data_IF_404554387596
#
_entry.id   IF_404554387596
#
_cell.length_a   1.000
_cell.length_b   1.000
_cell.length_c   1.000
_cell.angle_alpha   90.00
_cell.angle_beta   90.00
_cell.angle_gamma   90.00
#
_symmetry.space_group_name_H-M   'P 1'
#
loop_
_entity.id
_entity.type
_entity.pdbx_description
1 polymer ?
#
# COMPACT_ATOMS: atom_id res chain seq x y z
N UNK A 1 -90.86 -4.48 -41.26
CA UNK A 1 -90.12 -5.47 -41.17
C UNK A 1 -88.65 -5.38 -40.07
N UNK A 2 -88.79 -6.89 -39.14
CA UNK A 2 -87.93 -6.65 -38.55
C UNK A 2 -86.74 -7.65 -39.07
N UNK A 3 -85.38 -7.00 -38.83
CA UNK A 3 -84.40 -7.84 -38.43
C UNK A 3 -83.20 -7.39 -37.28
N UNK A 4 -83.54 -7.69 -36.25
CA UNK A 4 -82.57 -7.62 -35.09
C UNK A 4 -80.91 -8.51 -35.56
N UNK A 5 -79.73 -8.36 -35.46
CA UNK A 5 -78.67 -9.00 -35.19
C UNK A 5 -78.28 -8.68 -33.93
N UNK A 6 -78.17 -9.18 -33.01
CA UNK A 6 -77.48 -8.78 -31.83
C UNK A 6 -76.56 -9.99 -31.71
N UNK A 7 -75.30 -9.98 -31.17
CA UNK A 7 -73.92 -10.95 -30.88
C UNK A 7 -72.79 -9.96 -30.45
N UNK A 8 -72.10 -9.05 -29.95
CA UNK A 8 -71.72 -9.52 -28.69
C UNK A 8 -69.90 -9.09 -29.15
N UNK A 9 -69.85 -8.08 -28.14
CA UNK A 9 -68.24 -8.10 -28.10
C UNK A 9 -67.60 -9.15 -27.25
N UNK A 10 -66.74 -9.76 -27.48
CA UNK A 10 -65.96 -10.42 -27.13
C UNK A 10 -64.32 -9.63 -26.47
N UNK A 11 -64.08 -8.96 -25.22
CA UNK A 11 -63.27 -7.76 -25.32
C UNK A 11 -61.60 -8.66 -25.72
N UNK A 12 -61.47 -9.61 -25.83
CA UNK A 12 -60.13 -10.46 -26.23
C UNK A 12 -59.39 -9.92 -27.66
N UNK A 13 -60.19 -9.80 -28.37
CA UNK A 13 -59.66 -9.59 -30.31
C UNK A 13 -58.66 -8.06 -29.72
N UNK A 14 -58.81 -7.40 -29.15
CA UNK A 14 -57.99 -5.80 -29.18
C UNK A 14 -56.86 -6.28 -28.74
N UNK A 15 -56.92 -7.36 -27.74
CA UNK A 15 -55.42 -7.78 -26.98
C UNK A 15 -54.62 -8.57 -28.21
N UNK A 16 -55.01 -9.05 -28.94
CA UNK A 16 -53.86 -9.87 -30.09
C UNK A 16 -53.63 -9.22 -30.70
N UNK A 17 -53.93 -8.13 -31.61
CA UNK A 17 -53.60 -7.03 -32.28
C UNK A 17 -52.41 -6.25 -31.79
N UNK A 18 -53.13 -5.47 -30.57
CA UNK A 18 -51.70 -4.94 -30.07
C UNK A 18 -50.08 -5.81 -29.39
N UNK A 19 -50.81 -7.06 -29.22
CA UNK A 19 -49.56 -7.72 -28.76
C UNK A 19 -48.94 -8.27 -30.32
N UNK A 20 -48.92 -8.33 -30.84
CA UNK A 20 -48.24 -8.85 -32.14
C UNK A 20 -47.72 -7.36 -32.81
N UNK A 21 -48.19 -6.59 -32.40
CA UNK A 21 -47.35 -5.24 -33.09
C UNK A 21 -46.18 -4.64 -32.08
N UNK A 22 -46.67 -5.31 -30.45
CA UNK A 22 -45.64 -5.53 -29.58
C UNK A 22 -44.62 -6.31 -29.59
N UNK A 23 -44.26 -7.10 -30.41
CA UNK A 23 -43.45 -8.32 -30.65
C UNK A 23 -42.31 -8.14 -31.26
N UNK A 24 -42.91 -7.06 -32.68
CA UNK A 24 -41.66 -6.79 -33.78
C UNK A 24 -41.33 -6.03 -33.55
N UNK A 25 -41.68 -4.79 -32.36
CA UNK A 25 -40.56 -3.87 -32.25
C UNK A 25 -39.68 -4.63 -31.38
N UNK A 26 -39.54 -5.74 -30.62
CA UNK A 26 -38.45 -6.04 -30.07
C UNK A 26 -37.24 -6.92 -30.03
N UNK A 27 -37.06 -6.92 -31.42
CA UNK A 27 -36.10 -7.71 -31.95
C UNK A 27 -35.44 -7.00 -33.25
N UNK A 28 -35.12 -5.71 -33.51
CA UNK A 28 -33.96 -5.35 -34.18
C UNK A 28 -33.46 -3.57 -33.36
N UNK A 29 -32.73 -4.70 -31.82
CA UNK A 29 -31.73 -3.16 -31.68
C UNK A 29 -30.79 -3.49 -32.48
N UNK A 30 -30.26 -3.32 -33.53
CA UNK A 30 -29.43 -3.11 -34.96
C UNK A 30 -29.15 -1.77 -34.21
N UNK A 31 -26.96 -2.40 -33.62
CA UNK A 31 -26.47 -0.97 -33.84
C UNK A 31 -26.04 -0.69 -34.85
N UNK A 32 -27.19 0.95 -34.88
CA UNK A 32 -27.03 1.76 -35.84
C UNK A 32 -25.80 2.35 -35.92
N UNK A 33 -24.63 2.43 -36.90
CA UNK A 33 -23.16 2.86 -36.97
C UNK A 33 -23.68 4.29 -36.11
N UNK A 34 -23.06 4.56 -35.36
CA UNK A 34 -23.21 5.78 -34.75
C UNK A 34 -22.20 6.43 -35.83
N UNK A 35 -22.94 7.67 -36.27
CA UNK A 35 -22.82 8.78 -37.51
C UNK A 35 -21.31 9.28 -37.26
N UNK A 36 -20.85 9.07 -38.37
CA UNK A 36 -19.14 9.38 -38.70
C UNK A 36 -19.08 10.96 -37.64
N UNK A 37 -20.05 11.88 -38.01
CA UNK A 37 -20.08 13.19 -37.36
C UNK A 37 -20.38 13.06 -36.21
N UNK A 38 -20.78 12.04 -35.73
CA UNK A 38 -21.52 12.06 -34.17
C UNK A 38 -20.36 11.31 -33.46
N UNK A 39 -19.32 10.66 -34.03
CA UNK A 39 -18.32 9.85 -33.63
C UNK A 39 -16.53 11.13 -33.63
N UNK A 40 -17.03 12.14 -34.67
CA UNK A 40 -15.99 12.87 -34.51
C UNK A 40 -16.03 13.97 -33.95
N UNK A 41 -17.48 14.18 -32.97
CA UNK A 41 -18.09 15.16 -31.89
C UNK A 41 -17.68 14.10 -30.95
N UNK A 42 -18.10 13.67 -30.46
CA UNK A 42 -17.51 12.79 -29.54
C UNK A 42 -16.52 12.72 -28.91
N UNK A 43 -15.48 12.43 -30.03
CA UNK A 43 -14.29 12.49 -29.85
C UNK A 43 -13.38 13.75 -29.46
N UNK A 44 -13.72 15.02 -30.15
CA UNK A 44 -13.84 16.33 -29.78
C UNK A 44 -14.06 16.76 -28.58
N UNK A 45 -15.08 15.94 -28.21
CA UNK A 45 -15.73 16.34 -26.75
C UNK A 45 -15.04 15.62 -25.91
N UNK A 46 -14.67 14.66 -25.83
CA UNK A 46 -13.23 13.07 -24.89
C UNK A 46 -12.40 14.24 -24.99
N UNK A 47 -11.30 14.80 -26.01
CA UNK A 47 -10.47 15.64 -26.43
C UNK A 47 -10.71 16.62 -25.45
N UNK A 48 -11.29 17.61 -25.48
CA UNK A 48 -11.83 18.88 -25.03
C UNK A 48 -11.83 18.60 -23.48
N UNK A 49 -12.79 17.58 -22.67
CA UNK A 49 -12.71 17.15 -21.48
C UNK A 49 -11.60 16.92 -20.86
N UNK A 50 -10.78 16.00 -21.61
CA UNK A 50 -9.39 15.52 -21.25
C UNK A 50 -8.14 16.18 -20.77
N UNK A 51 -8.14 17.74 -22.14
CA UNK A 51 -7.58 18.67 -21.86
C UNK A 51 -8.18 19.75 -20.79
N UNK A 52 -8.95 20.09 -20.01
CA UNK A 52 -9.53 20.33 -19.03
C UNK A 52 -9.35 19.62 -18.10
N UNK A 53 -9.42 18.36 -18.00
CA UNK A 53 -9.11 17.71 -16.77
C UNK A 53 -7.38 17.53 -16.33
N UNK A 54 -6.18 17.65 -17.40
CA UNK A 54 -5.21 17.94 -17.79
C UNK A 54 -4.51 18.86 -17.19
N UNK A 55 -5.69 20.08 -17.48
CA UNK A 55 -5.22 21.31 -17.03
C UNK A 55 -5.72 21.57 -15.25
N UNK A 56 -6.87 20.72 -15.05
CA UNK A 56 -7.31 20.44 -13.56
C UNK A 56 -6.87 19.57 -12.68
N UNK A 57 -5.90 18.86 -13.24
CA UNK A 57 -4.79 17.97 -12.68
C UNK A 57 -3.51 18.66 -12.29
N UNK A 58 -2.83 19.58 -13.41
CA UNK A 58 -1.90 20.01 -13.74
C UNK A 58 -2.12 21.51 -12.48
N UNK A 59 -3.00 22.04 -12.48
CA UNK A 59 -3.09 23.06 -11.05
C UNK A 59 -3.49 22.34 -9.98
N UNK A 60 -4.08 21.37 -9.85
CA UNK A 60 -4.24 20.39 -8.44
C UNK A 60 -2.67 20.20 -7.62
N UNK A 61 -1.71 19.61 -8.71
CA UNK A 61 -0.64 18.75 -8.56
C UNK A 61 0.41 20.15 -8.32
N UNK A 62 0.41 21.54 -8.61
CA UNK A 62 1.06 22.29 -8.70
C UNK A 62 0.56 23.22 -7.21
N UNK A 63 -0.70 23.49 -7.09
CA UNK A 63 -1.19 23.97 -5.71
C UNK A 63 -0.71 23.41 -4.45
N UNK A 64 -0.54 22.01 -4.89
CA UNK A 64 -0.21 20.99 -3.74
C UNK A 64 1.43 21.28 -3.24
N UNK A 65 2.28 21.63 -4.44
CA UNK A 65 3.62 22.19 -4.16
C UNK A 65 3.70 23.54 -3.89
N UNK A 66 3.23 24.52 -4.24
CA UNK A 66 2.79 26.00 -3.34
C UNK A 66 2.61 25.90 -1.83
N UNK A 67 1.71 25.19 -1.50
CA UNK A 67 1.44 24.42 0.05
C UNK A 67 2.12 23.67 0.84
N UNK A 68 2.54 23.19 0.54
CA UNK A 68 4.06 22.09 0.80
C UNK A 68 5.08 23.10 0.97
N UNK A 69 5.36 23.86 -0.19
CA UNK A 69 6.45 24.48 0.14
C UNK A 69 6.61 25.97 0.88
N UNK A 70 5.27 26.30 1.02
CA UNK A 70 4.68 27.68 2.33
C UNK A 70 4.65 26.96 3.39
N UNK A 71 4.11 25.71 3.56
CA UNK A 71 4.51 24.94 4.54
C UNK A 71 5.89 24.48 5.86
N UNK A 72 6.72 24.31 4.41
CA UNK A 72 8.10 23.66 4.69
C UNK A 72 8.76 25.47 4.85
N UNK A 73 8.35 26.83 4.44
CA UNK A 73 9.02 28.13 4.35
C UNK A 73 8.36 28.33 6.17
N UNK A 74 7.51 28.04 6.33
CA UNK A 74 6.89 28.18 7.81
C UNK A 74 7.14 27.66 8.72
N UNK A 75 7.69 26.89 8.86
CA UNK A 75 8.69 25.83 9.47
C UNK A 75 10.23 26.17 9.53
N UNK A 76 10.64 26.72 8.44
CA UNK A 76 12.17 27.48 8.58
C UNK A 76 11.69 28.78 9.30
N UNK A 77 10.89 29.74 9.53
CA UNK A 77 10.33 30.95 9.86
C UNK A 77 10.28 30.38 11.60
N UNK A 78 9.64 29.72 11.87
CA UNK A 78 9.57 28.96 13.71
C UNK A 78 10.96 29.06 14.31
N UNK A 79 12.56 28.82 13.61
CA UNK A 79 13.79 28.87 14.61
C UNK A 79 14.79 29.76 13.95
N UNK A 80 14.24 30.86 14.62
CA UNK A 80 15.13 32.01 14.91
C UNK A 80 14.75 32.65 16.28
N UNK A 81 15.83 32.35 16.99
CA UNK A 81 15.97 32.52 18.10
C UNK A 81 16.16 34.00 18.60
N UNK A 82 15.44 34.58 19.59
CA UNK A 82 15.26 36.21 19.60
C UNK A 82 15.47 35.96 21.41
N UNK A 83 16.45 36.38 21.90
CA UNK A 83 16.77 36.38 23.26
C UNK A 83 16.62 38.09 23.63
N UNK A 84 15.71 38.30 24.55
CA UNK A 84 15.14 39.03 25.67
C UNK A 84 15.30 40.60 25.72
N UNK A 85 14.35 41.66 25.88
CA UNK A 85 14.06 41.94 27.32
C UNK A 85 12.95 42.88 27.24
N UNK A 86 12.33 42.33 28.22
CA UNK A 86 11.67 43.63 28.64
C UNK A 86 10.02 44.06 28.11
N UNK A 87 9.00 44.20 28.93
CA UNK A 87 7.40 45.05 28.63
C UNK A 87 6.09 44.34 29.25
N UNK A 88 5.93 44.83 30.27
CA UNK A 88 5.21 44.22 31.56
C UNK A 88 3.71 43.39 30.97
N UNK A 89 2.95 42.85 31.59
CA UNK A 89 1.93 42.94 32.22
C UNK A 89 0.49 42.65 31.25
N UNK A 90 -0.32 41.85 32.57
CA UNK A 90 -1.83 41.53 32.73
C UNK A 90 -2.03 40.00 31.50
N UNK A 91 -2.04 38.68 31.91
CA UNK A 91 -2.88 38.33 32.83
C UNK A 91 -4.59 37.74 31.91
N UNK A 92 -4.50 36.24 31.71
CA UNK A 92 -5.23 35.49 32.50
C UNK A 92 -6.29 34.30 31.75
N UNK A 93 -5.67 32.71 32.13
CA UNK A 93 -6.84 31.48 32.06
C UNK A 93 -6.71 30.59 30.90
N UNK A 94 -6.24 29.55 30.80
CA UNK A 94 -6.19 28.50 30.32
C UNK A 94 -5.17 27.53 30.19
N UNK A 95 -5.39 26.87 31.85
CA UNK A 95 -4.87 25.56 32.01
C UNK A 95 -4.24 24.47 31.52
N UNK A 96 -3.17 24.27 31.50
CA UNK A 96 -2.22 23.13 31.59
C UNK A 96 -2.62 21.67 32.21
N UNK A 97 -2.04 20.80 31.84
CA UNK A 97 -1.95 19.17 32.71
C UNK A 97 -0.98 18.86 32.23
N UNK A 98 0.49 18.79 32.33
CA UNK A 98 1.27 18.31 32.71
C UNK A 98 1.02 16.40 32.93
N UNK A 99 1.42 15.79 32.02
CA UNK A 99 2.74 14.56 32.77
C UNK A 99 2.67 13.80 31.90
N UNK A 100 3.96 13.11 31.84
CA UNK A 100 4.28 11.58 31.60
C UNK A 100 3.64 10.34 32.64
N UNK A 101 3.45 9.69 31.98
CA UNK A 101 4.02 8.20 32.39
C UNK A 101 3.64 7.12 31.02
N UNK A 102 4.71 6.34 31.17
CA UNK A 102 4.25 5.21 30.11
C UNK A 102 3.97 3.61 31.20
N UNK A 103 2.61 3.28 30.40
CA UNK A 103 2.50 2.06 30.76
C UNK A 103 1.60 1.19 29.54
N UNK A 104 2.44 0.22 29.31
CA UNK A 104 1.68 -0.55 28.52
C UNK A 104 -0.09 -1.67 28.98
N UNK A 105 -0.92 -1.58 28.28
CA UNK A 105 -2.32 -1.59 28.96
C UNK A 105 -1.95 -3.34 28.78
N UNK A 106 -1.89 -4.11 29.67
CA UNK A 106 -1.99 -5.28 30.49
C UNK A 106 -3.72 -6.22 29.87
N UNK A 107 -3.50 -7.72 29.65
CA UNK A 107 -4.73 -8.18 29.12
C UNK A 107 -5.76 -8.51 29.85
N UNK A 108 -6.97 -8.76 29.16
CA UNK A 108 -8.39 -9.42 30.37
C UNK A 108 -9.15 -10.13 29.54
N UNK A 109 -8.78 -11.23 29.65
CA UNK A 109 -9.72 -12.43 29.90
C UNK A 109 -8.99 -13.69 30.09
N UNK A 110 -8.60 -13.82 31.16
CA UNK A 110 -8.66 -15.38 31.79
C UNK A 110 -9.08 -16.14 31.07
N UNK A 111 -8.95 -17.10 30.81
CA UNK A 111 -9.19 -18.82 31.15
C UNK A 111 -8.13 -19.78 31.58
N UNK A 112 -7.99 -20.31 32.64
CA UNK A 112 -7.10 -21.10 33.60
C UNK A 112 -6.76 -22.65 32.15
N UNK A 113 -5.60 -23.03 32.11
CA UNK A 113 -5.73 -24.78 31.79
C UNK A 113 -4.49 -24.96 32.93
N UNK A 114 -5.58 -25.99 33.91
CA UNK A 114 -4.46 -26.63 35.01
C UNK A 114 -3.79 -27.64 34.04
N UNK A 115 -2.38 -27.77 34.15
CA UNK A 115 -1.92 -29.12 34.32
C UNK A 115 -1.74 -29.85 35.68
N UNK A 116 -2.06 -30.77 35.48
CA UNK A 116 -2.29 -32.05 36.91
C UNK A 116 -0.96 -33.04 36.21
N UNK A 117 0.20 -32.73 37.58
CA UNK A 117 0.58 -33.76 38.35
C UNK A 117 1.39 -35.30 37.10
N UNK A 118 1.82 -35.62 36.68
CA UNK A 118 3.17 -36.70 37.23
C UNK A 118 2.82 -38.15 35.96
N UNK A 119 3.73 -38.25 35.81
CA UNK A 119 4.80 -39.21 35.25
C UNK A 119 5.96 -39.99 34.96
N UNK A 120 6.60 -40.61 35.21
CA UNK A 120 8.48 -40.55 35.86
C UNK A 120 9.07 -41.53 34.60
N UNK A 121 10.06 -40.99 34.58
CA UNK A 121 11.59 -41.81 34.09
C UNK A 121 11.48 -42.17 32.17
N UNK A 122 12.38 -42.31 31.85
CA UNK A 122 13.82 -42.41 32.06
C UNK A 122 14.96 -41.83 30.83
N UNK A 123 15.65 -41.18 30.98
CA UNK A 123 17.26 -41.36 30.26
C UNK A 123 18.17 -41.20 30.83
N UNK A 124 19.03 -42.39 30.60
CA UNK A 124 20.25 -42.37 31.58
C UNK A 124 21.54 -41.62 30.36
N UNK A 125 22.10 -40.80 31.23
CA UNK A 125 23.45 -40.87 31.00
C UNK A 125 24.54 -40.28 32.01
N UNK A 126 25.48 -41.25 32.65
CA UNK A 126 26.02 -40.94 33.45
C UNK A 126 26.63 -39.62 33.82
N UNK A 127 27.16 -39.11 35.21
CA UNK A 127 27.72 -38.22 35.46
C UNK A 127 27.50 -38.04 37.18
N UNK A 128 28.75 -38.41 37.75
CA UNK A 128 29.09 -38.74 38.96
C UNK A 128 29.01 -37.36 40.02
N UNK A 129 28.72 -37.07 41.32
CA UNK A 129 28.73 -36.39 42.35
C UNK A 129 29.59 -35.00 42.60
N UNK A 130 28.75 -34.26 43.36
CA UNK A 130 28.55 -33.93 44.85
C UNK A 130 28.52 -32.77 45.03
N UNK A 131 27.68 -31.94 46.04
CA UNK A 131 27.91 -30.96 47.11
C UNK A 131 28.38 -29.86 46.87
N UNK A 132 27.14 -29.10 47.68
CA UNK A 132 27.91 -27.72 48.28
C UNK A 132 26.85 -26.56 47.77
N UNK A 133 26.35 -26.04 48.91
CA UNK A 133 25.23 -25.09 48.67
C UNK A 133 25.69 -23.80 48.88
N UNK A 134 24.83 -22.29 48.82
CA UNK A 134 24.39 -21.47 49.68
C UNK A 134 24.63 -20.07 48.82
N UNK A 135 23.49 -19.45 48.83
CA UNK A 135 23.18 -17.70 49.12
C UNK A 135 23.58 -16.98 47.43
N UNK A 136 23.16 -16.35 47.51
CA UNK A 136 22.84 -14.94 46.71
C UNK A 136 22.42 -13.89 45.36
N UNK A 137 21.18 -13.52 45.05
CA UNK A 137 21.47 -12.34 44.59
C UNK A 137 21.43 -12.16 43.20
N UNK A 138 20.36 -11.69 42.72
CA UNK A 138 20.23 -10.68 42.01
C UNK A 138 19.91 -10.90 40.53
N UNK A 139 18.56 -10.43 39.85
CA UNK A 139 18.20 -10.50 38.40
C UNK A 139 18.43 -10.30 37.21
N UNK A 140 18.14 -11.09 36.23
CA UNK A 140 18.34 -10.80 34.85
C UNK A 140 17.55 -10.93 34.02
N UNK A 141 16.61 -10.31 33.44
CA UNK A 141 16.48 -9.71 31.72
C UNK A 141 16.70 -10.85 30.91
N UNK A 142 15.53 -11.14 30.56
CA UNK A 142 15.30 -12.17 29.40
C UNK A 142 16.56 -12.09 28.43
N UNK A 143 17.14 -12.70 27.83
CA UNK A 143 18.36 -12.84 27.49
C UNK A 143 18.00 -12.18 25.88
N UNK A 144 18.60 -11.09 25.40
CA UNK A 144 18.86 -10.85 24.39
C UNK A 144 20.53 -12.30 23.98
N UNK A 145 19.44 -13.34 22.70
CA UNK A 145 20.49 -14.56 22.42
C UNK A 145 21.78 -13.62 21.45
N UNK A 146 23.12 -13.83 22.39
CA UNK A 146 23.94 -13.88 21.42
C UNK A 146 24.14 -14.76 20.30
N UNK A 147 23.17 -15.17 18.95
CA UNK A 147 23.32 -16.23 18.88
C UNK A 147 24.76 -16.13 17.94
N UNK A 148 24.62 -17.56 18.15
CA UNK A 148 26.58 -18.23 17.49
C UNK A 148 26.12 -17.84 16.25
N UNK A 149 27.11 -17.88 15.37
CA UNK A 149 27.74 -17.59 14.38
C UNK A 149 26.50 -18.56 13.23
N UNK A 150 25.97 -19.34 13.54
CA UNK A 150 25.04 -20.47 12.20
C UNK A 150 24.07 -19.22 11.40
N UNK A 151 23.94 -19.47 10.16
CA UNK A 151 23.06 -19.35 9.30
C UNK A 151 22.01 -19.30 9.62
N UNK A 152 20.82 -18.50 9.53
CA UNK A 152 19.24 -18.84 9.86
C UNK A 152 18.79 -19.43 9.17
N UNK A 153 18.27 -20.54 9.67
CA UNK A 153 17.71 -21.98 8.99
C UNK A 153 16.30 -22.20 9.32
N UNK A 154 15.85 -22.02 8.25
CA UNK A 154 13.78 -22.52 8.00
C UNK A 154 13.55 -20.78 8.34
N UNK A 155 12.15 -21.06 7.70
CA UNK A 155 11.45 -19.80 7.57
C UNK A 155 10.95 -18.94 8.18
N UNK A 156 10.82 -18.87 9.71
CA UNK A 156 10.78 -18.37 10.93
C UNK A 156 12.08 -17.37 11.41
N UNK A 157 12.83 -18.35 11.54
CA UNK A 157 14.44 -17.81 11.76
C UNK A 157 15.08 -16.85 10.65
N UNK A 158 14.74 -17.40 9.54
CA UNK A 158 15.06 -15.90 8.55
C UNK A 158 14.05 -15.00 8.53
N UNK A 159 13.21 -14.63 8.26
CA UNK A 159 11.69 -13.71 8.86
C UNK A 159 12.28 -12.74 9.97
N UNK A 160 12.54 -13.59 10.57
CA UNK A 160 12.82 -12.62 12.15
C UNK A 160 14.19 -12.21 11.74
N UNK A 161 15.19 -12.41 11.46
CA UNK A 161 16.59 -12.26 10.82
C UNK A 161 16.39 -10.92 10.12
N UNK A 162 15.06 -11.23 9.24
CA UNK A 162 15.51 -10.24 8.52
C UNK A 162 14.63 -8.86 8.78
N UNK A 163 13.47 -9.16 9.53
CA UNK A 163 12.80 -7.95 10.68
C UNK A 163 13.45 -6.98 11.36
N UNK A 164 14.68 -8.00 12.13
CA UNK A 164 15.52 -7.49 13.20
C UNK A 164 16.67 -6.44 12.30
N UNK A 165 16.73 -7.15 10.92
CA UNK A 165 17.95 -6.46 10.26
C UNK A 165 17.22 -4.68 9.84
N UNK A 166 16.21 -5.01 9.51
CA UNK A 166 14.78 -3.93 9.03
C UNK A 166 14.81 -2.58 10.27
N UNK A 167 14.46 -3.26 11.49
CA UNK A 167 14.38 -3.04 12.51
C UNK A 167 15.32 -1.79 12.97
N UNK A 168 16.75 -2.05 12.80
CA UNK A 168 17.72 -1.50 12.57
C UNK A 168 17.83 -0.33 12.15
N UNK A 169 17.37 -0.65 10.86
CA UNK A 169 17.48 0.46 10.02
C UNK A 169 16.91 1.38 10.26
N UNK A 170 15.59 1.55 10.73
CA UNK A 170 14.65 2.31 10.90
C UNK A 170 14.85 3.05 12.27
N UNK A 171 15.43 2.13 13.24
CA UNK A 171 15.36 2.97 14.49
C UNK A 171 16.54 3.74 14.85
N UNK A 172 17.64 3.73 13.67
CA UNK A 172 18.76 4.31 14.24
C UNK A 172 18.45 5.41 12.86
N UNK A 173 17.72 5.46 11.65
CA UNK A 173 17.45 6.39 10.96
C UNK A 173 18.93 6.12 9.71
N UNK A 174 19.28 5.24 9.52
CA UNK A 174 20.53 4.72 8.36
C UNK A 174 20.00 5.58 7.40
N UNK A 175 21.17 6.11 6.76
CA UNK A 175 21.19 6.58 5.52
C UNK A 175 21.60 5.90 4.40
N UNK A 176 20.79 5.90 3.45
CA UNK A 176 20.92 4.94 2.20
C UNK A 176 20.46 5.87 0.67
N UNK A 177 20.41 5.04 -0.31
CA UNK A 177 19.90 5.30 -1.60
C UNK A 177 18.86 5.07 -2.15
N UNK A 178 17.67 4.76 -2.27
CA UNK A 178 17.00 4.59 -2.75
C UNK A 178 16.32 4.94 -4.17
N UNK A 179 16.36 4.22 -5.44
CA UNK A 179 15.47 4.32 -6.66
C UNK A 179 14.07 3.23 -6.44
N UNK A 180 13.10 3.51 -6.74
CA UNK A 180 12.10 2.86 -8.18
C UNK A 180 11.97 2.97 -9.49
N UNK A 181 11.95 2.44 -10.32
CA UNK A 181 11.25 1.77 -11.58
C UNK A 181 10.81 1.13 -11.71
N UNK A 182 9.16 1.52 -12.69
CA UNK A 182 7.97 0.77 -12.62
C UNK A 182 7.79 0.79 -14.32
N UNK A 183 7.78 -0.32 -14.75
CA UNK A 183 8.15 -0.50 -16.18
C UNK A 183 6.50 -1.26 -16.61
N UNK A 184 5.70 -0.51 -17.69
CA UNK A 184 4.57 -0.97 -18.31
C UNK A 184 5.16 -2.46 -18.83
N UNK A 185 3.90 -3.47 -18.94
CA UNK A 185 3.70 -4.84 -19.35
C UNK A 185 2.69 -4.68 -20.23
N UNK A 186 1.84 -4.35 -19.98
CA UNK A 186 0.61 -4.16 -21.26
C UNK A 186 -0.74 -2.60 -20.45
N UNK A 187 -0.84 -2.38 -21.67
CA UNK A 187 -1.89 -1.33 -21.59
C UNK A 187 -3.52 -1.64 -21.99
N UNK A 188 -4.52 -2.05 -21.61
CA UNK A 188 -5.75 -2.61 -22.78
C UNK A 188 -6.59 -1.41 -21.79
N UNK A 189 -7.09 -0.09 -22.91
CA UNK A 189 -7.68 0.59 -21.99
C UNK A 189 -8.91 1.24 -22.97
N UNK A 190 -10.28 1.35 -22.75
CA UNK A 190 -11.24 2.21 -24.12
C UNK A 190 -10.72 3.95 -23.88
N UNK A 191 -11.02 4.37 -24.83
CA UNK A 191 -10.31 5.90 -25.55
C UNK A 191 -10.27 6.68 -24.48
N UNK A 192 -11.58 6.79 -23.40
CA UNK A 192 -10.85 8.01 -22.79
C UNK A 192 -9.71 7.54 -21.63
N UNK A 193 -9.18 6.64 -21.33
CA UNK A 193 -8.41 6.10 -20.72
C UNK A 193 -7.21 5.72 -21.40
N UNK A 194 -7.30 5.47 -22.81
CA UNK A 194 -6.34 5.79 -23.77
C UNK A 194 -5.84 6.89 -23.77
N UNK A 195 -6.15 8.32 -23.55
CA UNK A 195 -5.97 9.50 -23.68
C UNK A 195 -5.46 10.39 -22.87
N UNK A 196 -5.25 9.58 -21.64
CA UNK A 196 -5.11 9.56 -19.81
C UNK A 196 -4.09 8.97 -19.58
N UNK A 197 -3.51 8.34 -20.91
CA UNK A 197 -2.67 7.03 -19.80
C UNK A 197 -1.38 7.66 -19.23
N UNK A 198 -1.10 8.88 -19.65
CA UNK A 198 0.08 9.50 -18.59
C UNK A 198 -0.27 9.57 -17.32
N UNK A 199 -1.43 10.45 -17.08
CA UNK A 199 -1.57 10.51 -15.69
C UNK A 199 -2.28 9.60 -14.95
N UNK A 200 -2.59 8.32 -15.91
CA UNK A 200 -2.91 6.68 -15.25
C UNK A 200 -1.60 6.63 -14.44
N UNK A 201 -0.42 6.30 -15.64
CA UNK A 201 0.38 6.06 -15.19
C UNK A 201 1.12 7.09 -13.85
N UNK A 202 1.01 8.13 -13.97
CA UNK A 202 1.86 8.88 -12.86
C UNK A 202 1.29 8.51 -11.49
N UNK A 203 -0.56 8.13 -11.66
CA UNK A 203 -0.82 7.97 -9.93
C UNK A 203 -0.44 6.47 -9.86
N UNK A 204 -0.11 5.76 -10.79
CA UNK A 204 0.31 4.20 -10.65
C UNK A 204 1.99 4.27 -10.38
N UNK A 205 2.59 5.14 -10.52
CA UNK A 205 3.94 5.31 -10.95
C UNK A 205 4.97 4.69 -11.81
N UNK A 206 4.00 4.60 -12.70
CA UNK A 206 4.48 3.31 -14.06
C UNK A 206 4.79 4.85 -15.04
N UNK A 207 6.46 4.09 -15.78
CA UNK A 207 7.49 4.51 -17.04
C UNK A 207 8.33 5.79 -16.34
N UNK A 208 9.10 6.14 -17.22
CA UNK A 208 10.63 6.73 -17.10
C UNK A 208 10.23 8.01 -16.11
N UNK A 209 9.04 8.73 -16.68
CA UNK A 209 9.03 9.86 -16.19
C UNK A 209 8.32 9.85 -14.60
N UNK A 210 8.16 8.61 -14.31
CA UNK A 210 7.73 8.24 -12.74
C UNK A 210 8.50 7.61 -12.01
N UNK A 211 10.17 7.31 -12.73
CA UNK A 211 10.94 7.00 -11.68
C UNK A 211 11.37 7.69 -10.63
N UNK A 212 11.57 7.14 -9.21
CA UNK A 212 11.65 7.85 -8.00
C UNK A 212 13.51 8.01 -8.17
N UNK A 213 13.97 8.46 -7.03
CA UNK A 213 15.12 8.86 -7.18
C UNK A 213 15.67 9.47 -5.14
N UNK A 214 16.24 9.11 -4.28
CA UNK A 214 16.24 10.01 -3.32
C UNK A 214 17.50 9.27 -2.18
N UNK A 215 18.31 10.17 -2.37
CA UNK A 215 19.45 10.10 -1.25
C UNK A 215 18.77 10.43 0.19
N UNK A 216 18.39 9.41 1.27
CA UNK A 216 17.88 9.98 2.60
C UNK A 216 19.23 9.81 3.66
N UNK A 217 18.69 10.99 4.22
CA UNK A 217 19.88 11.68 5.62
C UNK A 217 19.67 11.52 6.64
N UNK A 218 20.33 12.08 7.57
CA UNK A 218 19.82 12.42 8.87
C UNK A 218 18.98 13.57 8.70
N UNK A 219 19.14 14.44 7.59
CA UNK A 219 18.30 15.27 7.51
C UNK A 219 16.27 14.87 7.15
N UNK A 220 16.38 14.09 6.79
CA UNK A 220 15.24 13.00 6.48
C UNK A 220 14.41 12.57 7.77
N UNK A 221 15.01 12.45 8.81
CA UNK A 221 14.70 11.74 10.25
C UNK A 221 12.87 11.92 10.19
N UNK A 222 12.68 13.45 10.43
CA UNK A 222 11.13 13.25 10.95
C UNK A 222 10.41 12.98 9.90
N UNK A 223 10.93 12.73 8.48
CA UNK A 223 10.04 11.90 7.81
C UNK A 223 10.46 10.51 6.70
N UNK A 224 11.22 10.01 7.63
CA UNK A 224 11.98 8.60 7.09
C UNK A 224 10.80 7.37 6.81
N UNK A 225 9.79 7.37 7.11
CA UNK A 225 8.41 6.51 7.07
C UNK A 225 8.19 6.41 5.49
N UNK A 226 8.45 7.81 4.90
CA UNK A 226 8.07 7.95 3.08
C UNK A 226 9.35 7.35 2.62
N UNK A 227 10.38 6.64 2.95
CA UNK A 227 11.26 5.97 2.60
C UNK A 227 11.79 4.74 2.75
N UNK A 228 11.00 4.02 4.02
CA UNK A 228 11.83 3.10 4.65
C UNK A 228 10.73 2.67 5.67
N UNK A 229 10.21 1.17 5.82
CA UNK A 229 9.26 1.21 6.94
C UNK A 229 10.05 0.12 7.64
N UNK A 230 10.02 -0.29 8.76
CA UNK A 230 10.53 -1.84 9.44
C UNK A 230 9.77 -2.32 9.03
N UNK A 231 10.39 -3.69 8.35
CA UNK A 231 9.70 -5.19 8.26
C UNK A 231 8.64 -5.71 9.75
N UNK A 232 7.49 -5.76 9.38
CA UNK A 232 6.69 -6.86 10.33
C UNK A 232 6.21 -7.92 9.76
N UNK A 233 6.97 -8.76 8.58
CA UNK A 233 6.40 -9.86 8.19
C UNK A 233 6.55 -10.68 9.19
N UNK A 234 5.33 -11.62 9.21
CA UNK A 234 5.41 -13.07 9.73
C UNK A 234 5.78 -13.83 8.75
N UNK A 235 5.95 -15.45 9.24
CA UNK A 235 5.66 -16.76 8.27
C UNK A 235 5.14 -16.87 7.67
N UNK A 236 3.29 -16.23 8.00
CA UNK A 236 2.09 -16.65 6.78
C UNK A 236 2.11 -15.79 6.15
N UNK A 237 3.42 -14.58 5.82
CA UNK A 237 3.64 -13.78 4.74
C UNK A 237 4.65 -13.93 3.56
N UNK A 238 4.75 -15.10 3.86
CA UNK A 238 5.65 -15.47 2.46
C UNK A 238 5.27 -16.62 2.48
N UNK A 239 5.40 -17.46 0.87
CA UNK A 239 5.53 -18.66 0.65
C UNK A 239 6.80 -19.80 0.47
N UNK A 240 8.01 -18.52 1.09
CA UNK A 240 8.93 -19.17 0.74
C UNK A 240 10.27 -18.48 1.66
N UNK A 241 11.15 -18.54 1.90
CA UNK A 241 12.46 -17.85 2.63
C UNK A 241 13.58 -18.48 2.55
N UNK A 242 14.54 -18.01 1.92
CA UNK A 242 16.05 -18.53 2.22
C UNK A 242 16.74 -17.75 2.38
N UNK A 243 17.89 -18.46 2.64
CA UNK A 243 19.32 -17.19 3.39
C UNK A 243 20.87 -18.15 3.15
N UNK A 244 21.83 -17.77 2.29
CA UNK A 244 22.67 -18.13 2.07
C UNK A 244 24.02 -17.01 2.37
N UNK A 245 25.02 -17.74 3.05
CA UNK A 245 26.03 -16.99 3.54
C UNK A 245 27.55 -17.03 2.20
N UNK A 246 27.21 -15.35 1.62
CA UNK A 246 28.55 -14.68 0.61
C UNK A 246 29.43 -13.98 1.25
N UNK A 247 30.30 -14.88 1.62
CA UNK A 247 31.86 -14.33 2.48
C UNK A 247 31.07 -13.60 3.75
N UNK A 248 31.02 -12.10 4.10
CA UNK A 248 30.95 -11.82 5.22
C UNK A 248 29.32 -11.20 5.24
N UNK A 249 28.47 -11.58 4.66
CA UNK A 249 27.33 -11.49 3.99
C UNK A 249 26.24 -12.35 3.64
N UNK A 250 25.09 -12.55 4.58
CA UNK A 250 23.50 -13.06 4.46
C UNK A 250 23.22 -13.06 3.11
N UNK A 251 22.81 -13.44 2.47
CA UNK A 251 21.70 -12.88 1.02
C UNK A 251 20.45 -13.76 1.86
N UNK A 252 19.18 -12.75 2.02
CA UNK A 252 18.25 -13.34 2.37
C UNK A 252 17.34 -13.49 1.16
N UNK A 253 16.33 -14.39 0.49
CA UNK A 253 15.28 -14.23 -0.62
C UNK A 253 13.93 -14.61 0.12
N UNK A 254 13.07 -13.97 0.25
CA UNK A 254 11.65 -14.16 0.78
C UNK A 254 11.16 -13.74 -0.72
N UNK A 255 10.02 -14.51 -0.78
CA UNK A 255 9.20 -15.22 -1.97
C UNK A 255 7.46 -14.42 -0.64
N UNK A 256 6.97 -12.98 -1.14
CA UNK A 256 5.89 -12.71 -0.69
C UNK A 256 5.09 -12.94 -0.89
N UNK A 257 3.39 -13.59 -0.62
CA UNK A 257 2.57 -13.51 -0.62
C UNK A 257 2.32 -12.65 -1.65
N UNK A 258 0.52 -13.13 -2.51
CA UNK A 258 -0.23 -12.05 -3.22
C UNK A 258 -0.89 -11.61 -2.66
N UNK A 259 -1.08 -10.30 -2.52
CA UNK A 259 -2.33 -9.41 -2.21
C UNK A 259 -2.96 -8.88 -3.36
N UNK A 260 -4.17 -7.79 -2.60
CA UNK A 260 -4.74 -7.13 -3.52
C UNK A 260 -5.56 -5.55 -2.84
N UNK A 261 -5.94 -4.88 -3.20
CA UNK A 261 -6.88 -3.79 -2.68
C UNK A 261 -8.38 -3.30 -3.53
N UNK A 262 -9.48 -2.63 -3.25
CA UNK A 262 -10.19 -2.79 -4.02
C UNK A 262 -10.88 -1.31 -3.69
N UNK A 263 -11.19 -0.24 -4.52
CA UNK A 263 -12.60 0.38 -3.86
C UNK A 263 -13.44 0.30 -4.71
N UNK A 264 -14.42 0.49 -4.76
CA UNK A 264 -15.60 0.64 -5.26
C UNK A 264 -16.71 2.00 -5.58
N UNK A 265 -17.11 2.77 -6.17
CA UNK A 265 -17.53 3.79 -5.85
C UNK A 265 -16.79 4.59 -5.42
N UNK A 266 -15.47 4.68 -5.34
CA UNK A 266 -15.18 5.83 -4.79
C UNK A 266 -14.79 5.32 -3.08
N UNK A 267 -15.48 4.57 -2.64
CA UNK A 267 -15.41 3.67 -1.46
C UNK A 267 -14.21 2.08 -1.16
N UNK A 268 -13.35 2.75 -0.01
CA UNK A 268 -12.09 1.48 0.18
C UNK A 268 -13.50 0.44 0.36
N UNK A 269 -13.09 -1.08 -0.03
CA UNK A 269 -13.75 -2.36 0.35
C UNK A 269 -12.98 -3.53 0.55
N UNK A 270 -11.79 -3.12 0.72
CA UNK A 270 -10.80 -3.85 1.24
C UNK A 270 -9.59 -3.25 2.08
N UNK A 271 -9.98 -3.04 3.38
CA UNK A 271 -8.94 -2.48 3.65
C UNK A 271 -7.21 -2.95 3.54
N UNK A 272 -6.28 -2.71 3.04
CA UNK A 272 -4.94 -3.09 2.63
C UNK A 272 -3.70 -3.00 4.32
N UNK A 273 -4.01 -4.45 4.19
CA UNK A 273 -2.81 -5.18 5.18
C UNK A 273 -2.36 -6.09 4.33
N UNK A 274 -1.66 -6.13 3.01
CA UNK A 274 -0.99 -6.63 2.17
C UNK A 274 0.21 -7.35 2.85
N UNK A 275 1.08 -8.59 2.56
CA UNK A 275 1.99 -8.69 3.07
C UNK A 275 3.45 -8.10 2.19
N UNK A 276 3.43 -7.23 1.41
CA UNK A 276 4.14 -6.55 0.58
C UNK A 276 4.38 -4.95 1.22
N UNK A 277 3.39 -4.52 1.58
CA UNK A 277 3.55 -3.18 2.40
C UNK A 277 3.96 -3.44 4.21
N UNK A 278 3.85 -5.05 4.71
CA UNK A 278 4.55 -5.05 5.69
C UNK A 278 6.35 -5.34 5.61
N UNK A 279 6.68 -5.55 4.28
CA UNK A 279 7.82 -5.90 3.64
C UNK A 279 9.26 -5.05 3.75
N UNK A 280 9.17 -3.69 4.56
CA UNK A 280 9.66 -2.39 4.82
C UNK A 280 9.87 -2.11 3.63
N UNK A 281 9.02 -2.02 2.61
CA UNK A 281 8.92 -1.19 1.52
C UNK A 281 7.82 -0.12 2.00
N UNK A 282 7.76 1.40 1.35
CA UNK A 282 7.41 2.67 1.81
C UNK A 282 6.36 2.53 1.25
N UNK A 283 4.73 2.60 1.71
CA UNK A 283 3.58 2.32 2.04
C UNK A 283 2.84 3.65 2.38
N UNK A 284 1.75 3.56 2.62
CA UNK A 284 0.56 4.41 3.60
C UNK A 284 -0.48 4.77 2.68
N UNK A 285 -1.34 5.94 2.91
CA UNK A 285 -2.47 6.40 2.87
C UNK A 285 -2.39 7.57 1.48
N UNK A 286 -3.37 7.75 0.59
CA UNK A 286 -3.42 8.92 -0.62
C UNK A 286 -2.19 9.10 -1.38
N UNK A 287 -2.45 8.84 -2.85
CA UNK A 287 -1.35 9.13 -3.69
C UNK A 287 0.19 9.94 -3.41
N UNK A 288 1.13 9.76 -3.37
CA UNK A 288 2.69 10.09 -2.88
C UNK A 288 3.28 9.17 -4.00
N UNK A 289 4.29 10.22 -4.32
CA UNK A 289 5.25 10.34 -5.22
C UNK A 289 6.49 8.46 -4.84
N UNK A 290 6.60 9.13 -3.22
CA UNK A 290 7.13 7.86 -2.69
C UNK A 290 6.91 6.93 -2.00
N UNK A 291 5.97 6.63 -2.38
CA UNK A 291 5.35 4.82 -2.33
C UNK A 291 6.05 4.36 -3.23
N UNK A 292 6.20 3.12 -2.70
CA UNK A 292 6.78 1.86 -3.25
C UNK A 292 5.74 0.95 -4.09
N UNK A 293 4.83 0.76 -3.11
CA UNK A 293 3.42 -0.11 -3.56
C UNK A 293 2.23 1.12 -3.68
N UNK A 294 1.77 1.00 -4.99
CA UNK A 294 0.67 1.99 -4.84
C UNK A 294 -0.74 0.86 -4.46
N UNK A 295 -1.54 0.71 -3.73
CA UNK A 295 -3.28 0.35 -3.62
C UNK A 295 -3.96 1.24 -4.77
N UNK A 296 -5.12 0.60 -4.63
CA UNK A 296 -6.49 1.08 -4.93
C UNK A 296 -6.81 1.77 -4.07
N UNK A 297 -6.40 1.88 -3.27
CA UNK A 297 -6.86 3.08 -2.40
C UNK A 297 -6.09 4.86 -2.56
N UNK A 298 -4.82 4.79 -2.76
CA UNK A 298 -3.67 5.54 -3.26
C UNK A 298 -4.37 5.69 -4.73
N UNK A 299 -4.38 5.35 -5.51
CA UNK A 299 -4.71 5.88 -6.54
C UNK A 299 -5.97 6.04 -6.84
N UNK A 300 -7.44 5.58 -6.18
CA UNK A 300 -8.81 6.86 -6.12
C UNK A 300 -8.51 7.39 -5.21
N UNK A 301 -7.49 7.83 -4.04
CA UNK A 301 -7.62 9.56 -3.72
C UNK A 301 -7.17 10.76 -4.44
N UNK A 302 -5.98 10.14 -5.78
CA UNK A 302 -5.72 11.04 -6.86
C UNK A 302 -6.83 11.28 -7.87
N UNK A 303 -7.52 9.83 -8.18
CA UNK A 303 -8.60 10.64 -9.00
C UNK A 303 -9.85 11.09 -8.62
N UNK A 304 -10.18 10.73 -7.31
CA UNK A 304 -11.29 11.88 -6.67
C UNK A 304 -10.81 13.49 -7.25
N UNK A 305 -9.60 13.64 -7.45
CA UNK A 305 -9.46 15.05 -7.65
C UNK A 305 -9.61 15.41 -8.83
N UNK A 306 -10.05 14.51 -9.72
CA UNK A 306 -10.39 14.76 -11.44
C UNK A 306 -12.54 14.83 -11.00
N UNK A 307 -12.77 15.83 -11.58
CA UNK A 307 -13.74 16.00 -11.55
C UNK A 307 -14.69 15.12 -12.23
N UNK A 308 -15.94 14.49 -12.44
CA UNK A 308 -16.75 13.69 -12.63
C UNK A 308 -16.14 11.86 -12.34
N UNK A 309 -14.42 11.67 -11.92
CA UNK A 309 -14.01 10.51 -11.65
C UNK A 309 -14.05 9.56 -10.02
N UNK A 310 -14.71 10.53 -9.09
CA UNK A 310 -15.05 9.83 -7.84
C UNK A 310 -15.59 8.98 -7.63
N UNK A 311 -16.62 8.51 -8.28
CA UNK A 311 -17.17 7.10 -8.48
C UNK A 311 -16.54 6.00 -9.41
N UNK A 312 -14.82 5.87 -8.94
CA UNK A 312 -14.05 4.80 -9.96
C UNK A 312 -14.45 3.57 -8.66
N UNK A 313 -14.31 2.66 -9.88
CA UNK A 313 -13.64 1.21 -9.67
C UNK A 313 -12.42 1.02 -9.50
N UNK A 314 -11.59 0.91 -8.59
CA UNK A 314 -10.09 -0.02 -8.97
C UNK A 314 -10.24 -1.40 -8.00
N UNK A 315 -9.92 -2.45 -9.22
CA UNK A 315 -8.92 -3.50 -8.37
C UNK A 315 -7.65 -3.46 -8.91
N UNK A 316 -6.87 -3.64 -7.31
CA UNK A 316 -5.26 -3.72 -7.45
C UNK A 316 -5.01 -4.85 -7.29
N UNK A 317 -3.87 -5.54 -7.39
CA UNK A 317 -3.63 -6.60 -7.13
C UNK A 317 -1.65 -6.92 -7.46
N UNK A 318 -0.79 -7.47 -6.33
CA UNK A 318 0.46 -7.62 -6.58
C UNK A 318 0.40 -8.96 -6.53
N UNK A 319 1.85 -9.35 -7.28
CA UNK A 319 2.17 -10.74 -7.37
C UNK A 319 3.35 -10.79 -8.11
N UNK A 320 4.43 -12.08 -7.42
CA UNK A 320 5.66 -12.43 -7.65
C UNK A 320 6.65 -11.64 -6.95
N UNK A 321 6.19 -11.14 -6.11
CA UNK A 321 7.11 -10.57 -5.15
C UNK A 321 8.03 -10.73 -3.97
N UNK A 322 9.02 -10.39 -4.65
CA UNK A 322 10.77 -10.89 -4.21
C UNK A 322 10.97 -10.17 -3.26
N UNK A 323 11.54 -10.01 -2.54
CA UNK A 323 12.44 -9.35 -1.60
C UNK A 323 13.98 -10.30 -1.62
N UNK A 324 14.97 -9.30 -1.91
CA UNK A 324 16.29 -9.86 -1.59
C UNK A 324 17.25 -8.93 -0.93
N UNK A 325 17.43 -9.35 0.61
CA UNK A 325 17.98 -8.46 1.57
C UNK A 325 19.25 -8.89 1.76
N UNK A 326 20.49 -8.02 1.54
CA UNK A 326 22.28 -8.30 1.91
C UNK A 326 22.39 -7.63 3.17
N UNK A 327 22.58 -8.44 4.38
CA UNK A 327 23.00 -8.13 5.42
C UNK A 327 24.13 -8.69 5.55
N UNK A 328 25.16 -7.65 7.09
CA UNK A 328 26.31 -7.83 7.09
C UNK A 328 26.32 -9.12 8.02
N UNK A 329 27.00 -10.40 8.20
CA UNK A 329 26.99 -11.41 8.67
C UNK A 329 27.40 -11.26 10.48
N UNK A 330 28.50 -10.63 10.33
CA UNK A 330 29.11 -9.85 11.98
C UNK A 330 28.07 -9.05 12.51
N UNK A 331 27.44 -8.35 11.75
CA UNK A 331 26.92 -7.25 12.77
C UNK A 331 25.58 -6.91 13.04
N UNK A 332 24.87 -7.84 11.48
CA UNK A 332 23.25 -7.73 11.31
C UNK A 332 22.66 -6.85 10.64
N UNK A 333 23.72 -5.79 10.17
CA UNK A 333 23.13 -4.60 9.63
C UNK A 333 22.58 -4.79 7.88
N UNK A 334 21.73 -4.00 7.53
CA UNK A 334 21.42 -4.07 6.26
C UNK A 334 22.40 -3.62 5.47
N UNK A 335 22.62 -4.29 4.69
CA UNK A 335 23.75 -3.31 3.62
C UNK A 335 22.75 -2.85 2.05
N UNK A 336 22.00 -3.87 1.55
CA UNK A 336 21.20 -3.41 0.46
C UNK A 336 20.08 -4.45 0.63
N UNK A 337 18.97 -4.00 -0.07
CA UNK A 337 17.46 -4.25 0.01
C UNK A 337 16.80 -4.03 -1.92
N UNK A 338 16.65 -5.30 -2.68
CA UNK A 338 15.89 -5.31 -3.52
C UNK A 338 14.87 -6.06 -3.50
N UNK A 339 13.16 -5.03 -4.02
CA UNK A 339 12.10 -5.73 -4.17
C UNK A 339 11.89 -5.86 -5.31
N UNK A 340 11.21 -6.75 -6.10
CA UNK A 340 10.66 -6.56 -7.50
C UNK A 340 9.17 -7.30 -6.91
N UNK A 341 8.49 -6.88 -7.85
CA UNK A 341 6.57 -7.46 -7.83
C UNK A 341 6.14 -6.69 -8.81
N UNK A 342 5.05 -7.88 -9.60
CA UNK A 342 4.09 -7.33 -10.59
C UNK A 342 3.04 -6.94 -9.82
N UNK A 343 2.37 -5.78 -10.56
CA UNK A 343 1.13 -5.23 -10.57
C UNK A 343 0.12 -5.51 -11.43
N UNK A 344 -1.21 -5.52 -11.03
CA UNK A 344 -2.35 -5.18 -12.22
C UNK A 344 -2.96 -4.37 -11.50
N UNK A 345 -3.74 -3.40 -12.27
CA UNK A 345 -4.90 -2.28 -11.84
C UNK A 345 -5.66 -2.66 -13.03
N UNK A 346 -6.93 -2.63 -12.50
CA UNK A 346 -7.92 -2.65 -13.52
C UNK A 346 -9.29 -1.55 -12.95
N UNK A 347 -9.57 -0.69 -13.60
CA UNK A 347 -10.08 0.37 -13.34
C UNK A 347 -11.69 0.07 -14.43
N UNK A 348 -12.65 0.68 -13.75
CA UNK A 348 -13.69 0.95 -14.27
C UNK A 348 -14.14 2.45 -14.10
N UNK A 349 -15.64 2.70 -14.54
CA UNK A 349 -16.27 3.70 -14.17
C UNK A 349 -15.23 5.38 -14.11
N UNK A 350 -14.40 5.22 -14.80
CA UNK A 350 -13.37 6.60 -15.27
C UNK A 350 -14.25 7.10 -16.27
N UNK A 351 -14.70 7.90 -16.62
CA UNK A 351 -15.69 8.75 -17.53
C UNK A 351 -16.53 7.97 -18.29
N UNK A 352 -17.24 6.68 -17.56
CA UNK A 352 -17.70 5.67 -18.81
C UNK A 352 -16.94 4.64 -19.32
N UNK A 353 -15.44 4.93 -18.77
CA UNK A 353 -14.72 4.00 -19.29
C UNK A 353 -13.97 3.37 -18.57
N UNK A 354 -12.68 1.77 -19.29
CA UNK A 354 -12.33 1.33 -18.14
C UNK A 354 -11.71 0.52 -19.10
N UNK A 355 -10.35 0.03 -18.10
CA UNK A 355 -8.83 -0.33 -18.45
C UNK A 355 -8.43 -1.46 -17.34
N UNK A 356 -7.38 -2.15 -18.01
CA UNK A 356 -6.23 -2.54 -17.40
C UNK A 356 -4.64 -2.28 -17.91
N UNK A 357 -4.18 -2.15 -16.53
CA UNK A 357 -3.16 -1.76 -16.65
C UNK A 357 -2.17 -2.85 -16.00
N UNK A 358 -0.84 -3.37 -16.76
CA UNK A 358 -0.05 -4.88 -15.89
C UNK A 358 1.35 -4.10 -15.73
N UNK A 359 2.17 -3.62 -14.87
CA UNK A 359 3.68 -3.27 -14.78
C UNK A 359 4.41 -3.85 -13.77
N UNK A 360 5.58 -3.88 -13.68
CA UNK A 360 6.54 -4.64 -12.98
C UNK A 360 7.40 -3.50 -12.15
N UNK A 361 7.52 -3.56 -10.87
CA UNK A 361 8.14 -2.36 -10.05
C UNK A 361 9.29 -3.06 -9.55
N UNK A 362 10.67 -2.45 -9.55
CA UNK A 362 11.67 -2.64 -9.31
C UNK A 362 12.18 -1.43 -8.18
N UNK A 363 12.42 -1.84 -6.93
CA UNK A 363 12.74 -0.74 -5.95
C UNK A 363 13.95 -1.23 -5.39
N UNK A 364 15.00 -0.42 -5.43
CA UNK A 364 16.82 -0.55 -5.13
C UNK A 364 16.71 0.21 -3.68
N UNK A 365 17.01 -0.18 -2.74
CA UNK A 365 18.05 0.46 -2.01
C UNK A 365 19.40 -0.37 -1.28
N UNK A 366 20.14 0.76 -1.38
CA UNK A 366 21.75 0.64 -1.70
C UNK A 366 22.83 1.50 -0.59
N UNK A 367 23.79 1.65 -0.13
CA UNK A 367 24.51 1.61 0.42
C UNK A 367 23.77 2.32 2.22
N UNK A 368 23.52 1.12 2.96
CA UNK A 368 22.79 1.62 4.21
C UNK A 368 23.85 1.67 4.94
N UNK A 369 23.76 3.33 5.71
CA UNK A 369 24.63 3.56 6.98
C UNK A 369 24.38 3.62 8.12
N UNK A 370 24.37 2.87 9.29
CA UNK A 370 24.02 3.03 10.07
C UNK A 370 24.32 3.99 11.21
#
# INVERSE_FOLDING_TARGET
MSKKKKVSADPNEEVVETKKAKKEKKAKKEKTPMDLDSKKTLAKSITALVCVIAVCVTAVVNTGKICDAAKKAAEQRGSASATDTVGEDVDNSGEVPTDATGEVPTDANGEVPTDANGADVTNAAGGNSSTGGSTGGSASKTNAANAGSSIPTGTAQIVSYYNTATAKVASKKAAFNKTRTTTEKSYDAGVALKSMKSIVYKFMGVGDSNKFSKSVTSADAGSYHKYFKASKLTTSDVTSATCVKNGNNYTITLHIKNGSSTVKGGKVVSSNNAPLDRSGLACGEKDKDYWDHKTAENVMSAISEVPGCGGANISESYSNAVIKAVVNASTGNLVSLNAKFDFKFELSSIMSSSGTAVASSVVNMTGFKM
#
